data_IF_664052104207
#
_entry.id   IF_664052104207
#
_cell.length_a   1.000
_cell.length_b   1.000
_cell.length_c   1.000
_cell.angle_alpha   90.00
_cell.angle_beta   90.00
_cell.angle_gamma   90.00
#
_symmetry.space_group_name_H-M   'P 1'
#
loop_
_entity.id
_entity.type
_entity.pdbx_description
1 polymer ?
#
# COMPACT_ATOMS: atom_id res chain seq x y z
N UNK A 1 35.59 -21.92 38.85
CA UNK A 1 35.29 -20.59 38.74
C UNK A 1 35.80 -19.96 37.13
N UNK A 2 34.87 -19.87 36.71
CA UNK A 2 34.93 -19.21 35.27
C UNK A 2 34.09 -18.76 34.60
N UNK A 3 33.56 -17.33 34.89
CA UNK A 3 32.06 -17.16 34.43
C UNK A 3 32.27 -16.29 32.82
N UNK A 4 31.62 -16.58 31.98
CA UNK A 4 31.60 -16.11 30.59
C UNK A 4 30.62 -15.33 30.48
N UNK A 5 30.48 -14.26 30.72
CA UNK A 5 29.34 -13.12 30.81
C UNK A 5 29.86 -12.96 29.52
N UNK A 6 28.56 -13.20 27.96
CA UNK A 6 28.90 -12.55 26.99
C UNK A 6 27.42 -12.14 26.35
N UNK A 7 27.58 -10.75 26.70
CA UNK A 7 26.42 -9.90 26.40
C UNK A 7 26.47 -10.05 25.21
N UNK A 8 25.77 -10.60 24.23
CA UNK A 8 24.88 -10.17 22.54
C UNK A 8 23.98 -9.31 22.83
N UNK A 9 24.17 -7.94 22.94
CA UNK A 9 24.33 -7.04 21.73
C UNK A 9 22.89 -7.16 20.80
N UNK A 10 21.75 -6.52 21.13
CA UNK A 10 20.35 -6.35 20.66
C UNK A 10 20.72 -6.35 19.11
N UNK A 11 19.60 -7.27 18.65
CA UNK A 11 19.30 -7.39 17.87
C UNK A 11 19.10 -6.02 16.80
N UNK A 12 19.82 -5.69 15.96
CA UNK A 12 19.53 -4.54 15.45
C UNK A 12 18.21 -4.26 14.82
N UNK A 13 17.32 -3.75 14.45
CA UNK A 13 16.09 -3.29 13.73
C UNK A 13 16.91 -3.30 12.69
N UNK A 14 16.90 -4.29 11.45
CA UNK A 14 16.99 -4.06 10.43
C UNK A 14 16.39 -3.46 9.66
N UNK A 15 15.82 -1.80 9.84
CA UNK A 15 15.80 -0.58 8.50
C UNK A 15 16.01 -1.26 7.04
N UNK A 16 14.90 -2.01 6.73
CA UNK A 16 14.59 -2.59 5.50
C UNK A 16 14.06 -1.10 4.40
N UNK A 17 14.80 -0.24 4.21
CA UNK A 17 14.76 0.73 3.46
C UNK A 17 15.59 -0.14 1.88
N UNK A 18 14.68 -1.20 1.31
CA UNK A 18 14.17 -1.51 -0.17
C UNK A 18 13.17 -1.23 -0.43
N UNK A 19 12.77 -0.20 -1.53
CA UNK A 19 12.16 0.35 -2.20
C UNK A 19 11.48 -1.17 -3.29
N UNK A 20 11.31 -1.90 -2.39
CA UNK A 20 10.41 -3.34 -2.71
C UNK A 20 9.11 -2.83 -3.54
N UNK A 21 9.12 -3.46 -4.71
CA UNK A 21 6.97 -3.58 -5.13
C UNK A 21 6.57 -4.32 -4.34
N UNK A 22 5.52 -3.54 -3.85
CA UNK A 22 4.59 -4.14 -2.74
C UNK A 22 4.03 -5.30 -3.35
N UNK A 23 3.82 -6.21 -2.05
CA UNK A 23 3.34 -7.61 -2.63
C UNK A 23 1.99 -7.61 -3.50
N UNK A 24 1.87 -8.53 -4.37
CA UNK A 24 0.72 -8.04 -5.12
C UNK A 24 -0.48 -9.68 -4.76
N UNK A 25 -1.20 -10.15 -3.97
CA UNK A 25 -1.70 -11.52 -4.08
C UNK A 25 -3.38 -11.32 -4.65
N UNK A 26 -3.74 -12.48 -5.06
CA UNK A 26 -5.60 -12.81 -5.48
C UNK A 26 -5.84 -12.26 -4.55
N UNK A 27 -7.09 -11.00 -5.05
CA UNK A 27 -7.44 -10.17 -3.90
C UNK A 27 -8.84 -10.86 -3.50
N UNK A 28 -8.52 -10.79 -2.24
CA UNK A 28 -10.00 -11.37 -1.22
C UNK A 28 -11.26 -10.35 -2.16
N UNK A 29 -11.92 -11.38 -2.42
CA UNK A 29 -13.49 -10.54 -2.74
C UNK A 29 -14.41 -9.65 -1.75
N UNK A 30 -14.46 -9.84 -0.75
CA UNK A 30 -14.67 -8.63 0.08
C UNK A 30 -14.02 -7.25 0.17
N UNK A 31 -12.54 -7.39 0.13
CA UNK A 31 -11.85 -6.68 -0.49
C UNK A 31 -11.65 -5.73 -1.94
N UNK A 32 -11.74 -6.51 -2.74
CA UNK A 32 -11.92 -5.74 -4.42
C UNK A 32 -13.42 -5.08 -4.13
N UNK A 33 -14.23 -6.05 -4.23
CA UNK A 33 -15.98 -5.43 -3.62
C UNK A 33 -16.01 -4.27 -3.14
N UNK A 34 -15.46 -3.57 -1.98
CA UNK A 34 -15.25 -2.91 -1.84
C UNK A 34 -14.52 -1.64 -1.97
N UNK A 35 -13.22 -1.91 -2.36
CA UNK A 35 -12.28 -1.09 -3.69
C UNK A 35 -12.77 -0.25 -4.87
N UNK A 36 -14.07 -1.62 -5.79
CA UNK A 36 -14.70 -1.57 -6.33
C UNK A 36 -15.75 -0.12 -6.43
N UNK A 37 -16.54 -0.54 -4.97
CA UNK A 37 -17.56 0.62 -4.76
C UNK A 37 -17.20 2.09 -4.76
N UNK A 38 -15.71 2.12 -4.04
CA UNK A 38 -15.03 3.13 -3.68
C UNK A 38 -14.58 3.81 -4.69
N UNK A 39 -13.81 3.14 -5.67
CA UNK A 39 -13.49 4.08 -7.14
C UNK A 39 -14.17 4.48 -7.88
N UNK A 40 -15.52 3.73 -7.99
CA UNK A 40 -16.66 3.44 -8.98
C UNK A 40 -16.40 2.70 -10.33
N UNK A 41 -15.73 1.80 -9.89
CA UNK A 41 -15.17 0.57 -11.00
C UNK A 41 -14.12 0.97 -11.63
N UNK A 42 -13.44 2.13 -11.16
CA UNK A 42 -11.99 1.80 -11.36
C UNK A 42 -11.36 0.67 -12.37
N UNK A 43 -10.35 0.89 -13.69
CA UNK A 43 -10.13 -0.23 -14.29
C UNK A 43 -8.81 -0.81 -13.99
N UNK A 44 -8.33 0.08 -12.55
CA UNK A 44 -7.20 -0.83 -12.08
C UNK A 44 -7.68 -0.95 -10.25
N UNK A 45 -8.79 -1.29 -10.20
CA UNK A 45 -9.28 -1.48 -8.98
C UNK A 45 -8.69 -2.65 -8.50
N UNK A 46 -9.20 -4.04 -9.58
CA UNK A 46 -8.82 -5.28 -8.75
C UNK A 46 -6.85 -5.65 -8.49
N UNK A 47 -6.06 -4.77 -8.75
CA UNK A 47 -4.87 -4.44 -8.75
C UNK A 47 -4.64 -3.68 -7.23
N UNK A 48 -5.18 -3.11 -7.04
CA UNK A 48 -5.15 -2.29 -5.44
C UNK A 48 -5.79 -3.14 -4.92
N UNK A 49 -6.89 -4.04 -4.82
CA UNK A 49 -7.63 -4.60 -4.00
C UNK A 49 -6.48 -6.27 -3.51
N UNK A 50 -5.55 -6.43 -5.04
CA UNK A 50 -4.52 -7.79 -4.47
C UNK A 50 -3.36 -6.94 -3.22
N UNK A 51 -2.80 -5.88 -3.91
CA UNK A 51 -1.84 -5.07 -2.49
C UNK A 51 -2.83 -5.05 -1.57
N UNK A 52 -3.35 -3.98 -1.30
CA UNK A 52 -4.58 -4.14 0.34
C UNK A 52 -4.47 -5.63 0.90
N UNK A 53 -5.27 -6.72 -0.13
CA UNK A 53 -5.02 -7.96 0.53
C UNK A 53 -3.76 -8.18 0.79
N UNK A 54 -2.63 -8.27 0.27
CA UNK A 54 -1.73 -8.79 0.94
C UNK A 54 -1.22 -7.87 1.94
N UNK A 55 -1.50 -6.78 2.37
CA UNK A 55 -1.48 -6.02 3.66
C UNK A 55 -2.18 -6.63 4.40
N UNK A 56 -3.42 -7.25 4.09
CA UNK A 56 -4.16 -7.74 5.43
C UNK A 56 -4.95 -6.72 5.31
N UNK A 57 -5.38 -5.67 4.82
CA UNK A 57 -6.19 -4.31 5.05
C UNK A 57 -8.02 -4.69 4.83
N UNK A 58 -8.32 -4.56 6.28
CA UNK A 58 -9.98 -5.29 6.00
C UNK A 58 -10.50 -3.80 5.28
N UNK A 59 -11.31 -4.64 4.67
CA UNK A 59 -12.63 -4.09 4.14
C UNK A 59 -13.05 -2.84 4.70
N UNK A 60 -13.94 -3.35 5.82
CA UNK A 60 -14.34 -2.00 6.56
C UNK A 60 -13.70 -1.29 7.09
N UNK A 61 -11.86 -0.93 7.06
CA UNK A 61 -11.29 -0.05 6.86
C UNK A 61 -11.00 0.87 6.23
N UNK A 62 -11.75 1.04 4.84
CA UNK A 62 -11.78 1.33 3.64
C UNK A 62 -12.47 2.79 3.98
N UNK A 63 -12.72 4.11 4.26
CA UNK A 63 -13.64 4.84 3.95
C UNK A 63 -13.82 5.50 2.98
N UNK A 64 -12.94 5.81 2.63
CA UNK A 64 -13.53 6.60 1.09
C UNK A 64 -11.99 6.31 0.16
N UNK A 65 -12.32 6.61 -0.84
CA UNK A 65 -11.01 6.87 -2.04
C UNK A 65 -11.08 8.26 -3.19
N UNK A 66 -9.94 8.78 -2.68
CA UNK A 66 -9.26 9.98 -3.81
C UNK A 66 -8.32 9.57 -5.13
N UNK A 67 -8.85 9.45 -5.80
CA UNK A 67 -7.40 10.12 -7.04
C UNK A 67 -7.89 11.17 -7.81
N UNK A 68 -6.55 11.48 -7.03
CA UNK A 68 -6.12 13.43 -7.31
C UNK A 68 -5.73 13.20 -8.86
N UNK A 69 -6.24 14.36 -9.54
CA UNK A 69 -6.16 14.57 -11.10
C UNK A 69 -4.38 15.31 -10.92
N UNK A 70 -3.82 14.71 -11.74
CA UNK A 70 -2.01 14.92 -11.74
C UNK A 70 -2.53 15.90 -13.00
N UNK A 71 -1.99 17.29 -12.96
CA UNK A 71 -1.93 17.99 -14.65
C UNK A 71 -0.86 17.14 -15.08
N UNK A 72 -1.00 17.35 -15.82
CA UNK A 72 0.16 16.70 -17.01
C UNK A 72 0.81 17.79 -17.84
N UNK A 73 2.40 18.25 -17.34
CA UNK A 73 3.28 19.06 -18.30
C UNK A 73 4.25 18.21 -18.92
N UNK A 74 4.67 17.16 -18.91
CA UNK A 74 5.74 16.46 -19.23
C UNK A 74 5.31 15.11 -20.24
N UNK A 75 5.51 15.05 -21.80
CA UNK A 75 5.57 13.86 -22.78
C UNK A 75 6.91 13.59 -22.13
N UNK A 76 6.38 12.64 -22.20
CA UNK A 76 7.27 11.12 -22.41
C UNK A 76 7.65 10.29 -20.74
N UNK A 77 6.90 11.30 -19.54
CA UNK A 77 7.15 9.75 -18.66
C UNK A 77 6.13 9.29 -18.10
N UNK A 78 6.44 8.08 -17.78
CA UNK A 78 4.85 6.78 -17.19
C UNK A 78 4.33 7.74 -16.57
N UNK A 79 2.82 7.40 -16.33
CA UNK A 79 2.11 8.57 -15.67
C UNK A 79 1.56 7.64 -14.04
N UNK A 80 2.65 7.61 -13.30
CA UNK A 80 2.57 7.55 -12.01
C UNK A 80 1.42 8.09 -11.62
N UNK A 81 0.49 7.84 -11.09
CA UNK A 81 -0.82 8.17 -10.64
C UNK A 81 -0.68 7.74 -8.86
N UNK A 82 -1.54 8.29 -8.52
CA UNK A 82 -2.05 7.90 -6.70
C UNK A 82 -3.09 7.63 -6.60
N UNK A 83 -3.35 6.59 -6.38
CA UNK A 83 -4.95 6.12 -5.57
C UNK A 83 -4.66 6.77 -3.54
N UNK A 84 -5.56 7.30 -3.35
CA UNK A 84 -5.53 7.14 -2.07
C UNK A 84 -6.51 6.90 -1.46
N UNK A 85 -6.09 5.74 -0.37
CA UNK A 85 -7.77 5.08 0.29
C UNK A 85 -7.43 5.69 1.80
N UNK A 86 -8.89 6.90 2.06
CA UNK A 86 -8.42 6.60 3.32
C UNK A 86 -9.18 5.87 4.21
N UNK A 87 -8.36 6.42 5.61
CA UNK A 87 -8.90 4.52 6.29
C UNK A 87 -10.33 5.62 7.55
N UNK A 88 -10.71 4.78 7.75
CA UNK A 88 -11.67 4.91 9.40
C UNK A 88 -11.21 5.45 10.29
N UNK A 89 -10.18 4.73 10.29
CA UNK A 89 -9.27 5.11 12.03
C UNK A 89 -8.52 6.01 11.70
N UNK A 90 -8.43 6.76 10.94
CA UNK A 90 -7.71 7.88 10.25
C UNK A 90 -6.07 7.84 9.66
N UNK A 91 -6.10 8.93 9.03
CA UNK A 91 -4.80 8.34 8.08
C UNK A 91 -5.38 8.02 6.61
N UNK A 92 -4.58 7.58 5.38
CA UNK A 92 -4.85 7.42 4.24
C UNK A 92 -3.94 6.29 3.74
N UNK A 93 -3.63 5.34 2.88
CA UNK A 93 -3.11 4.40 2.15
C UNK A 93 -2.57 5.01 0.88
N UNK A 94 -1.65 5.97 -0.14
CA UNK A 94 -1.74 5.72 -0.93
C UNK A 94 -0.40 4.83 -1.95
N UNK A 95 -1.50 4.27 -2.93
CA UNK A 95 -0.89 3.64 -4.02
C UNK A 95 -0.32 4.44 -5.16
N UNK A 96 0.82 4.26 -5.21
CA UNK A 96 1.35 4.75 -6.38
C UNK A 96 1.01 3.55 -7.73
N UNK A 97 0.80 4.09 -8.63
CA UNK A 97 0.69 3.00 -9.62
C UNK A 97 0.82 3.44 -11.23
N UNK A 98 1.11 2.45 -12.12
CA UNK A 98 1.09 2.72 -13.62
C UNK A 98 0.04 2.71 -14.11
N UNK A 99 -0.81 3.73 -14.69
CA UNK A 99 -2.14 3.47 -14.94
C UNK A 99 -2.72 3.19 -16.67
N UNK A 100 -1.60 2.76 -17.10
CA UNK A 100 -1.57 2.05 -17.97
C UNK A 100 -1.79 0.41 -18.60
N UNK A 101 -0.65 -0.05 -16.77
CA UNK A 101 -0.20 -1.30 -16.68
C UNK A 101 -1.56 -1.70 -15.41
N UNK A 102 -1.41 -0.92 -14.80
CA UNK A 102 -2.66 -1.15 -13.81
C UNK A 102 -1.54 -1.52 -12.67
N UNK A 103 -0.37 -2.00 -12.63
CA UNK A 103 0.62 -2.00 -11.74
C UNK A 103 1.30 -0.76 -10.64
N UNK A 104 0.63 -1.64 -9.05
CA UNK A 104 1.29 -0.77 -8.02
C UNK A 104 2.55 -0.58 -7.73
N UNK A 105 3.27 0.34 -8.02
CA UNK A 105 4.58 0.31 -7.82
C UNK A 105 5.27 0.88 -6.42
N UNK A 106 4.29 1.14 -5.61
CA UNK A 106 4.68 1.77 -3.99
C UNK A 106 3.41 1.79 -3.25
N UNK A 107 3.41 1.97 -1.90
CA UNK A 107 2.59 1.89 -0.86
C UNK A 107 3.11 2.76 0.01
N UNK A 108 2.29 4.16 0.41
CA UNK A 108 3.12 4.48 1.09
C UNK A 108 1.69 4.86 2.39
N UNK A 109 1.78 4.96 3.64
CA UNK A 109 1.18 5.33 4.98
C UNK A 109 0.97 6.58 4.74
N UNK A 110 0.02 7.51 5.67
CA UNK A 110 0.14 8.77 5.62
C UNK A 110 -1.18 9.49 6.58
N UNK A 111 -0.25 10.58 7.17
CA UNK A 111 -1.56 11.22 8.04
C UNK A 111 -2.10 10.09 9.29
N UNK A 112 -0.98 9.43 9.74
CA UNK A 112 -1.10 8.74 10.83
C UNK A 112 -1.31 7.10 10.63
N UNK A 113 -1.83 6.95 9.58
CA UNK A 113 -2.21 5.22 8.88
C UNK A 113 -0.70 4.60 9.05
N UNK A 114 -0.97 3.12 9.37
CA UNK A 114 -0.09 1.93 9.53
C UNK A 114 -0.29 1.32 8.52
N UNK A 115 1.02 0.72 7.63
CA UNK A 115 0.78 -0.18 6.78
C UNK A 115 1.40 -1.60 8.11
N UNK A 116 -0.29 -2.56 8.02
CA UNK A 116 0.94 -4.03 8.90
C UNK A 116 1.73 -4.43 7.99
N UNK A 117 2.38 -5.27 8.90
CA UNK A 117 3.68 -5.80 8.61
C UNK A 117 3.14 -7.17 7.39
N UNK A 118 3.60 -7.34 6.58
CA UNK A 118 3.17 -8.52 5.82
C UNK A 118 4.08 -9.68 6.68
N UNK A 119 3.66 -10.67 7.00
CA UNK A 119 4.07 -12.11 7.17
C UNK A 119 3.71 -13.17 7.21
#
# INVERSE_FOLDING_TARGET
MTATRSIIAGALLLSACGSVVPPTVPPDPAVAARVKALSGGNACSDAFAGVLTAYRIPPASLASFDLPTISYDHPGTPVLRQAWFNLSGGGSLVLGYDATQCWVTDITPRGGAVLPTIG
#
